data_IF_673124479161
#
_entry.id   IF_673124479161
#
_cell.length_a   1.000
_cell.length_b   1.000
_cell.length_c   1.000
_cell.angle_alpha   90.00
_cell.angle_beta   90.00
_cell.angle_gamma   90.00
#
_symmetry.space_group_name_H-M   'P 1'
#
loop_
_entity.id
_entity.type
_entity.pdbx_description
1 polymer ?
#
# COMPACT_ATOMS: atom_id res chain seq x y z
N UNK A 1 -13.62 -3.98 -10.64
CA UNK A 1 -12.15 -4.20 -11.46
C UNK A 1 -12.23 -3.89 -13.33
N UNK A 2 -11.15 -3.68 -13.59
CA UNK A 2 -11.19 -3.42 -15.50
C UNK A 2 -11.39 -3.91 -16.18
N UNK A 3 -12.52 -3.46 -17.22
CA UNK A 3 -13.05 -4.55 -18.16
C UNK A 3 -12.09 -4.91 -19.10
N UNK A 4 -12.37 -6.43 -19.52
CA UNK A 4 -11.14 -6.89 -20.34
C UNK A 4 -10.82 -5.88 -21.26
N UNK A 5 -11.41 -5.19 -22.52
CA UNK A 5 -11.45 -4.17 -23.04
C UNK A 5 -10.26 -3.22 -22.73
N UNK A 6 -10.07 -2.88 -21.54
CA UNK A 6 -9.39 -2.19 -20.81
C UNK A 6 -7.78 -3.25 -21.00
N UNK A 7 -7.55 -4.09 -20.79
CA UNK A 7 -6.58 -5.16 -21.25
C UNK A 7 -6.15 -5.44 -22.39
N UNK A 8 -7.00 -4.72 -23.56
CA UNK A 8 -6.64 -5.03 -25.08
C UNK A 8 -5.86 -4.33 -25.54
N UNK A 9 -5.99 -2.78 -24.63
CA UNK A 9 -5.25 -1.48 -25.29
C UNK A 9 -3.96 -1.64 -25.42
N UNK A 10 -3.14 -1.02 -26.37
CA UNK A 10 -1.91 -0.92 -26.69
C UNK A 10 -1.50 -0.30 -24.85
N UNK A 11 -0.01 -1.01 -24.39
CA UNK A 11 0.75 -0.50 -23.31
C UNK A 11 0.38 0.81 -23.10
N UNK A 12 0.78 1.36 -24.11
CA UNK A 12 1.06 3.12 -23.80
C UNK A 12 -0.43 3.41 -23.72
N UNK A 13 -1.20 3.27 -24.01
CA UNK A 13 -2.81 4.03 -24.13
C UNK A 13 -2.91 3.26 -22.55
N UNK A 14 -3.01 1.71 -22.06
CA UNK A 14 -3.17 1.65 -21.08
C UNK A 14 -2.11 2.69 -19.73
N UNK A 15 -1.55 2.63 -20.64
CA UNK A 15 -0.28 3.69 -19.71
C UNK A 15 -1.14 4.93 -19.24
N UNK A 16 -1.04 5.90 -20.46
CA UNK A 16 -1.47 7.13 -20.85
C UNK A 16 -2.89 7.50 -19.70
N UNK A 17 -3.84 6.20 -19.97
CA UNK A 17 -5.45 6.77 -19.08
C UNK A 17 -4.97 6.62 -17.68
N UNK A 18 -3.60 5.78 -17.13
CA UNK A 18 -3.30 5.20 -15.69
C UNK A 18 -2.57 6.45 -15.14
N UNK A 19 -1.81 7.41 -15.72
CA UNK A 19 -0.79 8.63 -15.45
C UNK A 19 -2.18 9.54 -15.37
N UNK A 20 -2.82 9.86 -16.08
CA UNK A 20 -3.81 10.30 -16.40
C UNK A 20 -4.95 10.39 -14.81
N UNK A 21 -5.69 9.47 -14.90
CA UNK A 21 -6.52 8.89 -14.01
C UNK A 21 -5.17 9.50 -12.34
N UNK A 22 -4.12 9.08 -11.74
CA UNK A 22 -3.32 9.40 -10.80
C UNK A 22 -3.00 10.63 -10.47
N UNK A 23 -2.97 11.46 -11.70
CA UNK A 23 -3.11 12.81 -11.53
C UNK A 23 -4.51 13.63 -11.11
N UNK A 24 -5.31 12.88 -11.58
CA UNK A 24 -7.14 13.88 -10.91
C UNK A 24 -6.53 13.41 -9.37
N UNK A 25 -6.66 11.87 -9.02
CA UNK A 25 -6.69 11.54 -7.63
C UNK A 25 -5.63 12.02 -6.97
N UNK A 26 -4.77 12.44 -7.68
CA UNK A 26 -3.54 13.74 -7.06
C UNK A 26 -3.68 14.91 -6.49
N UNK A 27 -4.88 15.14 -7.02
CA UNK A 27 -5.19 17.11 -7.32
C UNK A 27 -6.42 16.87 -6.04
N UNK A 28 -7.50 16.24 -5.78
CA UNK A 28 -8.42 16.09 -5.36
C UNK A 28 -9.04 14.96 -4.97
N UNK A 29 -9.21 14.73 -3.63
CA UNK A 29 -10.38 13.35 -3.10
C UNK A 29 -11.15 12.79 -4.18
N UNK A 30 -11.39 11.54 -3.75
CA UNK A 30 -11.65 10.58 -4.73
C UNK A 30 -13.48 11.15 -5.28
N UNK A 31 -14.69 11.38 -4.22
CA UNK A 31 -15.49 12.22 -4.22
C UNK A 31 -15.65 13.41 -5.18
N UNK A 32 -14.43 14.63 -5.45
CA UNK A 32 -14.00 15.56 -6.01
C UNK A 32 -13.72 15.04 -7.62
N UNK A 33 -13.17 13.69 -7.50
CA UNK A 33 -12.68 13.60 -9.01
C UNK A 33 -13.40 13.22 -10.07
N UNK A 34 -12.94 13.75 -11.17
CA UNK A 34 -13.81 14.09 -12.54
C UNK A 34 -13.38 13.14 -13.60
N UNK A 35 -14.33 12.36 -14.20
CA UNK A 35 -14.00 11.70 -15.45
C UNK A 35 -13.75 12.59 -16.47
N UNK A 36 -14.39 13.25 -16.54
CA UNK A 36 -14.31 13.87 -17.80
C UNK A 36 -12.67 14.92 -17.81
N UNK A 37 -12.20 15.11 -16.32
CA UNK A 37 -10.86 15.82 -16.73
C UNK A 37 -9.50 14.76 -16.42
N UNK A 38 -9.80 12.97 -16.25
CA UNK A 38 -9.19 11.96 -16.75
C UNK A 38 -9.01 12.05 -18.25
N UNK A 39 -10.23 11.84 -19.14
CA UNK A 39 -10.54 11.68 -20.23
C UNK A 39 -10.04 12.22 -20.65
N UNK A 40 -10.17 13.50 -21.43
CA UNK A 40 -9.62 14.91 -21.22
C UNK A 40 -8.09 14.92 -21.36
N UNK A 41 -7.63 14.71 -20.29
CA UNK A 41 -6.04 14.77 -19.84
C UNK A 41 -4.94 13.44 -21.01
N UNK A 42 -5.92 12.02 -20.71
CA UNK A 42 -6.11 10.81 -21.41
C UNK A 42 -6.25 11.01 -22.88
N UNK A 43 -6.84 12.19 -23.46
CA UNK A 43 -7.07 12.43 -24.79
C UNK A 43 -7.31 11.11 -25.54
N UNK A 44 -8.59 10.29 -24.67
CA UNK A 44 -10.08 9.37 -24.96
C UNK A 44 -11.05 9.92 -25.11
N UNK A 45 -11.84 9.59 -25.96
CA UNK A 45 -13.80 9.78 -25.88
C UNK A 45 -14.69 9.29 -24.68
N UNK A 46 -15.41 9.85 -23.67
CA UNK A 46 -15.86 9.29 -22.99
C UNK A 46 -16.54 7.87 -22.93
N UNK A 47 -17.27 7.89 -23.72
CA UNK A 47 -18.00 6.58 -24.39
C UNK A 47 -16.30 5.56 -23.77
N UNK A 48 -15.36 5.27 -24.49
CA UNK A 48 -14.02 4.48 -24.23
C UNK A 48 -13.96 4.79 -22.70
N UNK A 49 -14.12 5.66 -21.78
CA UNK A 49 -13.82 5.19 -20.49
C UNK A 49 -14.72 4.40 -20.19
N UNK A 50 -15.93 4.12 -20.23
CA UNK A 50 -17.16 2.91 -19.77
C UNK A 50 -17.10 1.84 -20.37
N UNK A 51 -16.18 1.79 -21.41
CA UNK A 51 -15.64 0.45 -21.94
C UNK A 51 -14.51 -0.04 -21.09
N UNK A 52 -13.98 0.51 -20.46
CA UNK A 52 -12.95 -0.03 -19.34
C UNK A 52 -12.87 -0.25 -18.27
N UNK A 53 -13.88 0.96 -17.41
CA UNK A 53 -14.29 0.93 -15.51
C UNK A 53 -15.79 1.06 -15.97
N UNK A 54 -16.48 0.76 -14.98
CA UNK A 54 -17.58 1.03 -14.58
C UNK A 54 -17.88 2.00 -14.14
N UNK A 55 -16.64 2.99 -13.24
CA UNK A 55 -16.89 4.53 -12.73
C UNK A 55 -15.64 4.62 -12.42
N UNK A 56 -15.98 5.68 -11.56
CA UNK A 56 -14.28 6.46 -11.09
C UNK A 56 -13.84 5.69 -9.96
N UNK A 57 -14.72 4.80 -8.81
CA UNK A 57 -14.31 4.16 -8.00
C UNK A 57 -13.48 2.73 -8.14
N UNK A 58 -14.03 2.16 -9.49
CA UNK A 58 -13.61 1.44 -9.75
C UNK A 58 -12.18 1.33 -10.55
N UNK A 59 -11.67 2.32 -11.44
CA UNK A 59 -10.22 2.68 -11.23
C UNK A 59 -9.38 3.34 -10.50
N UNK A 60 -10.20 3.76 -9.19
CA UNK A 60 -9.42 4.05 -8.11
C UNK A 60 -8.97 2.90 -7.85
N UNK A 61 -10.19 1.95 -7.25
CA UNK A 61 -9.93 0.63 -6.34
C UNK A 61 -8.58 -0.46 -7.17
N UNK A 62 -8.32 -0.17 -8.61
CA UNK A 62 -7.47 -0.53 -9.31
C UNK A 62 -6.24 -0.08 -8.89
N UNK A 63 -6.41 1.15 -9.06
CA UNK A 63 -4.87 2.05 -8.72
C UNK A 63 -4.29 1.42 -7.62
N UNK A 64 -5.23 1.45 -6.80
CA UNK A 64 -4.84 0.93 -4.90
C UNK A 64 -4.34 -0.69 -4.86
N UNK A 65 -5.34 -1.47 -5.79
CA UNK A 65 -4.70 -2.61 -5.82
C UNK A 65 -3.39 -2.96 -6.34
N UNK A 66 -3.27 -1.76 -7.90
CA UNK A 66 -1.45 -2.30 -8.27
C UNK A 66 -0.44 -1.79 -7.30
N UNK A 67 -0.91 -0.79 -6.58
CA UNK A 67 -0.02 -0.32 -5.56
C UNK A 67 0.26 -1.21 -4.44
N UNK A 68 -0.90 -1.77 -3.77
CA UNK A 68 -0.76 -2.68 -2.78
C UNK A 68 0.25 -4.10 -3.09
N UNK A 69 0.13 -4.65 -4.83
CA UNK A 69 0.66 -5.78 -5.18
C UNK A 69 2.68 -5.30 -5.12
N UNK A 70 2.87 -4.21 -5.99
CA UNK A 70 3.93 -3.78 -5.72
C UNK A 70 4.25 -3.90 -4.80
N UNK A 71 3.31 -2.70 -3.48
CA UNK A 71 4.11 -3.11 -2.17
C UNK A 71 4.42 -4.14 -1.39
N UNK A 72 3.95 -5.24 -1.44
CA UNK A 72 3.89 -6.67 -0.99
C UNK A 72 5.21 -7.36 -1.96
N UNK A 73 5.08 -7.35 -3.21
CA UNK A 73 5.93 -7.79 -4.03
C UNK A 73 7.69 -7.16 -3.49
N UNK A 74 7.79 -6.08 -3.19
CA UNK A 74 8.59 -5.21 -2.48
C UNK A 74 9.33 -5.90 -0.66
N UNK A 75 7.75 -5.66 -0.06
CA UNK A 75 7.76 -6.48 1.45
C UNK A 75 8.74 -7.79 1.27
N UNK A 76 8.39 -8.83 0.18
CA UNK A 76 8.42 -10.38 0.45
C UNK A 76 10.06 -10.09 -0.09
N UNK A 77 10.28 -9.47 -0.99
CA UNK A 77 12.17 -8.97 -1.70
C UNK A 77 12.78 -8.16 0.06
N UNK A 78 11.97 -7.46 0.72
CA UNK A 78 13.02 -7.13 1.56
C UNK A 78 12.62 -8.35 3.02
N UNK A 79 12.00 -8.86 3.10
CA UNK A 79 11.61 -10.00 4.17
C UNK A 79 12.90 -11.48 3.55
N UNK A 80 12.76 -11.61 2.37
CA UNK A 80 14.15 -12.48 2.27
C UNK A 80 15.71 -11.99 2.29
N UNK A 81 15.85 -10.96 2.20
CA UNK A 81 17.18 -10.10 2.39
C UNK A 81 17.22 -10.29 3.76
N UNK A 82 16.12 -9.96 4.94
CA UNK A 82 16.20 -9.79 6.00
C UNK A 82 16.19 -11.14 6.99
N UNK A 83 16.15 -12.35 5.76
CA UNK A 83 16.23 -14.13 6.45
C UNK A 83 15.21 -14.14 7.45
N UNK A 84 13.40 -13.82 7.07
CA UNK A 84 12.64 -13.98 7.40
C UNK A 84 12.53 -13.09 8.76
N UNK A 85 13.18 -11.88 9.45
CA UNK A 85 12.98 -11.03 10.34
C UNK A 85 11.73 -10.44 9.97
N UNK A 86 10.68 -10.22 10.70
CA UNK A 86 9.63 -9.45 10.24
C UNK A 86 9.85 -8.22 10.43
N UNK A 87 10.52 -7.86 12.05
CA UNK A 87 10.62 -6.13 12.56
C UNK A 87 11.08 -5.72 11.48
N UNK A 88 12.53 -5.77 11.22
CA UNK A 88 13.53 -5.81 10.47
C UNK A 88 13.15 -5.40 8.85
N UNK A 89 12.35 -6.18 8.69
CA UNK A 89 11.64 -5.78 7.06
C UNK A 89 10.55 -4.81 7.31
N UNK A 90 10.09 -4.60 8.20
CA UNK A 90 8.73 -3.68 8.53
C UNK A 90 9.76 -2.07 8.33
N UNK A 91 10.45 -2.38 9.51
CA UNK A 91 12.08 -1.08 9.25
C UNK A 91 12.27 -1.06 8.23
N UNK A 92 12.91 -1.33 7.11
CA UNK A 92 13.52 -1.56 5.72
C UNK A 92 12.35 -0.80 4.92
N UNK A 93 11.46 -1.68 4.56
CA UNK A 93 10.15 -1.17 3.99
C UNK A 93 9.43 0.30 4.39
N UNK A 94 9.36 1.05 5.70
CA UNK A 94 9.10 1.88 6.54
C UNK A 94 10.23 3.66 5.45
N UNK A 95 11.41 2.85 5.73
CA UNK A 95 12.17 3.82 5.22
C UNK A 95 12.39 3.82 3.80
N UNK A 96 12.15 2.79 2.95
CA UNK A 96 11.88 2.80 1.25
C UNK A 96 10.53 3.66 1.47
N UNK A 97 9.90 3.57 2.06
CA UNK A 97 8.22 4.50 1.68
C UNK A 97 9.17 6.26 1.91
N UNK A 98 9.62 6.35 3.06
CA UNK A 98 9.95 7.82 3.21
C UNK A 98 11.13 8.59 2.10
N UNK A 99 12.06 7.23 1.81
CA UNK A 99 12.62 7.78 0.74
C UNK A 99 12.11 7.94 -0.71
N UNK A 100 10.77 7.26 -1.19
CA UNK A 100 9.79 7.44 -1.94
C UNK A 100 8.97 8.88 -2.13
N UNK A 101 8.49 8.96 -0.92
CA UNK A 101 8.04 10.30 -0.39
C UNK A 101 8.64 11.89 -0.74
N UNK A 102 9.61 11.36 -0.67
CA UNK A 102 10.82 13.01 -0.78
C UNK A 102 10.77 12.82 -2.80
N UNK A 103 10.57 12.07 -3.51
CA UNK A 103 10.48 12.14 -4.84
C UNK A 103 8.83 13.17 -4.94
N UNK A 104 9.35 14.10 -5.80
CA UNK A 104 8.06 14.51 -6.01
C UNK A 104 6.89 14.50 -7.34
N UNK A 105 7.44 13.36 -7.87
CA UNK A 105 6.81 12.58 -9.44
C UNK A 105 5.75 11.76 -8.25
N UNK A 106 5.63 11.22 -7.14
CA UNK A 106 5.28 10.37 -6.45
C UNK A 106 3.95 10.47 -5.43
N UNK A 107 4.33 11.73 -4.92
CA UNK A 107 3.80 12.21 -4.08
C UNK A 107 2.29 12.75 -3.77
N UNK A 108 1.98 12.40 -4.74
CA UNK A 108 0.55 13.20 -4.41
C UNK A 108 -0.60 12.61 -4.52
N UNK A 109 -0.66 11.25 -5.38
CA UNK A 109 -1.73 10.54 -4.88
C UNK A 109 -1.63 9.67 -3.87
N UNK A 110 -0.76 9.14 -3.56
CA UNK A 110 -0.58 8.15 -2.50
C UNK A 110 -0.57 9.60 -0.93
N UNK A 111 -0.18 10.08 -0.87
CA UNK A 111 -0.81 11.10 0.12
C UNK A 111 -2.26 11.06 -0.14
N UNK A 112 -2.89 11.48 -1.05
CA UNK A 112 -4.39 11.76 -1.12
C UNK A 112 -4.92 10.25 -0.48
N UNK A 113 -4.28 9.47 -1.50
CA UNK A 113 -5.15 8.53 -0.79
C UNK A 113 -5.25 7.84 0.70
N UNK A 114 -4.06 8.25 1.35
CA UNK A 114 -3.51 7.57 2.67
C UNK A 114 -4.07 8.71 3.55
N UNK A 115 -4.14 10.17 3.31
CA UNK A 115 -4.81 11.48 4.24
C UNK A 115 -6.34 11.39 3.83
N UNK A 116 -7.56 10.76 3.11
CA UNK A 116 -8.89 10.65 2.41
C UNK A 116 -9.55 9.58 2.42
N UNK A 117 -8.15 8.54 3.36
CA UNK A 117 -8.72 7.43 3.76
C UNK A 117 -10.16 7.12 5.08
N UNK A 118 -10.49 6.79 4.47
CA UNK A 118 -12.15 6.25 5.10
C UNK A 118 -11.74 4.36 5.87
N UNK A 119 -12.40 4.10 6.64
CA UNK A 119 -12.41 2.71 7.32
C UNK A 119 -12.74 1.27 6.35
N UNK A 120 -13.80 2.22 5.25
CA UNK A 120 -13.41 1.10 4.38
C UNK A 120 -12.59 0.68 3.49
N UNK A 121 -11.77 1.82 3.15
CA UNK A 121 -10.47 1.75 2.46
C UNK A 121 -9.49 1.30 3.20
N UNK A 122 -9.30 1.25 4.63
CA UNK A 122 -8.59 0.84 5.57
C UNK A 122 -8.59 -0.26 5.57
N UNK A 123 -10.38 -0.92 5.63
CA UNK A 123 -10.36 -2.63 5.59
C UNK A 123 -9.98 -3.13 3.79
N UNK A 124 -10.02 -2.10 3.26
CA UNK A 124 -9.56 -2.76 1.48
C UNK A 124 -7.95 -2.70 1.36
N UNK A 125 -7.30 -1.69 2.38
CA UNK A 125 -5.61 -2.13 2.26
C UNK A 125 -5.49 -3.26 3.21
N UNK A 126 -6.28 -3.40 4.63
CA UNK A 126 -5.76 -4.11 5.76
C UNK A 126 -5.77 -5.46 5.49
N UNK A 127 -7.41 -5.52 4.67
CA UNK A 127 -8.43 -6.80 5.60
C UNK A 127 -8.87 -7.37 3.87
N UNK A 128 -8.67 -6.91 2.82
CA UNK A 128 -10.00 -7.38 1.84
C UNK A 128 -9.29 -8.11 1.51
N UNK A 129 -9.37 -9.42 1.80
CA UNK A 129 -9.49 -11.06 1.32
C UNK A 129 -10.44 -10.83 -0.20
N UNK A 130 -10.76 -9.82 -1.30
CA UNK A 130 -11.51 -10.18 -2.34
C UNK A 130 -10.99 -10.53 -3.34
N UNK A 131 -9.35 -10.61 -3.60
CA UNK A 131 -8.97 -11.08 -4.42
C UNK A 131 -7.97 -12.43 -4.47
N UNK A 132 -8.18 -13.55 -4.78
CA UNK A 132 -7.14 -14.57 -4.41
C UNK A 132 -5.97 -14.52 -4.55
N UNK A 133 -5.43 -13.23 -5.82
CA UNK A 133 -3.56 -12.72 -5.56
C UNK A 133 -4.05 -12.40 -4.20
N UNK A 134 -3.86 -11.31 -3.54
CA UNK A 134 -4.14 -11.13 -2.34
C UNK A 134 -3.83 -11.85 -1.00
N UNK A 135 -4.71 -12.97 -1.06
CA UNK A 135 -4.65 -13.97 -0.04
C UNK A 135 -3.30 -14.74 -0.61
N UNK A 136 -3.09 -15.26 -1.68
CA UNK A 136 -1.57 -15.84 -1.58
C UNK A 136 -0.48 -14.98 -1.70
N UNK A 137 -0.75 -13.76 -1.89
CA UNK A 137 0.69 -12.85 -0.99
C UNK A 137 0.94 -12.51 0.56
N UNK A 138 -0.33 -12.72 1.08
CA UNK A 138 -0.17 -12.78 2.29
C UNK A 138 0.15 -14.20 2.82
N UNK A 139 -0.18 -15.04 2.32
CA UNK A 139 -0.07 -16.95 2.91
C UNK A 139 1.42 -16.72 2.36
N UNK A 140 2.26 -16.22 1.24
CA UNK A 140 3.55 -16.16 0.77
C UNK A 140 4.33 -15.77 1.85
N UNK A 141 3.87 -14.34 2.52
CA UNK A 141 4.58 -14.06 3.19
C UNK A 141 5.06 -14.52 4.99
N UNK A 142 3.56 -14.85 5.19
CA UNK A 142 3.54 -15.05 6.35
C UNK A 142 4.51 -16.84 6.06
N UNK A 143 4.91 -17.65 5.37
CA UNK A 143 5.68 -18.99 5.42
C UNK A 143 7.28 -18.35 5.15
N UNK A 144 7.21 -17.22 4.53
CA UNK A 144 8.47 -16.79 5.00
C UNK A 144 9.39 -15.79 5.61
N UNK A 145 8.29 -15.92 6.68
CA UNK A 145 8.69 -15.04 8.22
C UNK A 145 9.15 -16.71 8.64
N UNK A 146 10.68 -15.76 9.88
CA UNK A 146 11.41 -16.89 10.36
C UNK A 146 10.59 -16.30 11.95
N UNK A 147 9.61 -17.20 12.22
CA UNK A 147 9.17 -17.55 13.99
C UNK A 147 10.35 -17.79 14.41
N UNK A 148 11.48 -18.64 14.66
CA UNK A 148 12.05 -19.44 15.52
C UNK A 148 12.31 -18.26 17.16
N UNK A 149 12.66 -16.96 16.70
CA UNK A 149 13.23 -15.90 17.70
C UNK A 149 11.79 -15.52 18.25
N UNK A 150 10.63 -15.72 17.54
CA UNK A 150 8.71 -15.29 17.89
C UNK A 150 8.32 -16.24 18.98
N UNK A 151 7.85 -15.51 20.31
CA UNK A 151 6.82 -15.64 21.75
C UNK A 151 5.83 -16.04 20.75
N UNK A 152 5.07 -16.36 20.10
CA UNK A 152 4.16 -17.11 19.31
C UNK A 152 3.44 -18.79 19.77
N UNK A 153 2.64 -19.03 19.79
CA UNK A 153 1.61 -20.46 20.26
C UNK A 153 1.45 -21.10 19.22
N UNK A 154 1.06 -20.39 18.12
CA UNK A 154 0.15 -20.60 16.85
C UNK A 154 0.92 -19.65 15.40
N UNK A 155 0.34 -19.56 14.83
CA UNK A 155 0.11 -18.74 13.34
C UNK A 155 -0.63 -17.77 13.71
N UNK A 156 -1.81 -17.86 14.18
CA UNK A 156 -3.12 -16.93 14.61
C UNK A 156 -1.85 -15.58 15.46
N UNK A 157 -1.14 -15.96 16.62
CA UNK A 157 -0.52 -15.10 17.27
C UNK A 157 0.50 -14.35 16.16
N UNK A 158 1.21 -15.00 14.95
CA UNK A 158 1.93 -14.23 14.24
C UNK A 158 0.88 -13.32 13.39
N UNK A 159 -0.12 -13.57 12.92
CA UNK A 159 -1.53 -12.80 12.20
C UNK A 159 -1.61 -11.46 13.09
N UNK A 160 -1.46 -11.73 14.22
CA UNK A 160 -1.80 -10.59 14.75
C UNK A 160 -0.58 -9.50 15.04
N UNK A 161 0.64 -9.93 15.15
CA UNK A 161 2.11 -9.52 15.20
C UNK A 161 1.78 -8.47 13.99
N UNK A 162 1.23 -9.28 13.01
CA UNK A 162 1.34 -8.56 11.32
C UNK A 162 0.39 -7.51 11.43
N UNK A 163 -0.97 -7.92 12.16
CA UNK A 163 -1.96 -6.72 12.36
C UNK A 163 -1.55 -5.55 12.93
N UNK A 164 -1.05 -5.80 14.50
CA UNK A 164 -0.37 -4.84 15.11
C UNK A 164 0.89 -3.77 14.45
N UNK A 165 1.84 -4.65 13.67
CA UNK A 165 2.88 -3.55 13.36
C UNK A 165 2.39 -2.81 11.44
N UNK A 166 1.27 -3.20 11.29
CA UNK A 166 0.43 -2.52 10.08
C UNK A 166 0.00 -1.64 10.25
N UNK A 167 -0.64 -1.88 11.83
CA UNK A 167 -1.73 -1.03 12.02
C UNK A 167 -0.46 0.57 12.87
N UNK A 168 0.67 0.08 13.41
CA UNK A 168 1.56 1.16 13.71
C UNK A 168 2.04 1.91 12.68
N UNK A 169 2.71 1.21 11.41
CA UNK A 169 3.07 1.75 10.21
C UNK A 169 1.95 2.77 9.50
N UNK A 170 0.83 2.66 9.73
CA UNK A 170 -0.20 3.10 9.38
C UNK A 170 -0.89 4.01 9.76
N UNK A 171 -0.38 4.47 11.12
CA UNK A 171 -0.55 5.54 11.93
C UNK A 171 0.53 6.39 11.85
N UNK A 172 2.02 5.93 11.63
CA UNK A 172 3.27 7.24 11.19
C UNK A 172 2.89 7.49 9.72
N UNK A 173 2.70 6.80 8.78
CA UNK A 173 2.56 7.02 7.18
C UNK A 173 1.24 8.08 7.31
N UNK A 174 0.32 8.30 8.23
CA UNK A 174 -0.76 9.74 8.11
C UNK A 174 0.25 10.72 8.71
N UNK A 175 0.46 10.37 9.82
CA UNK A 175 1.59 11.74 10.46
C UNK A 175 2.47 12.06 9.53
N UNK A 176 3.67 11.52 8.30
CA UNK A 176 4.52 11.85 7.82
C UNK A 176 3.62 12.60 6.88
N UNK A 177 2.76 11.90 6.55
CA UNK A 177 1.68 12.69 5.02
C UNK A 177 0.68 13.98 5.32
N UNK A 178 0.58 14.14 6.64
CA UNK A 178 0.05 15.06 7.41
C UNK A 178 0.75 16.51 7.49
N UNK A 179 1.94 15.78 7.52
CA UNK A 179 3.31 16.91 7.72
C UNK A 179 3.32 16.89 9.44
N UNK A 180 2.59 16.65 10.17
CA UNK A 180 2.45 16.49 11.70
C UNK A 180 3.99 16.89 12.20
N UNK A 181 4.78 15.75 11.60
CA UNK A 181 6.64 15.96 11.86
C UNK A 181 7.20 15.53 11.08
N UNK A 182 8.64 15.82 11.09
CA UNK A 182 9.55 15.77 10.08
C UNK A 182 9.87 13.96 9.76
N UNK A 183 10.41 14.23 8.64
CA UNK A 183 10.73 12.66 8.05
C UNK A 183 11.73 12.20 9.33
N UNK A 184 12.30 12.79 9.82
CA UNK A 184 13.54 12.24 10.88
C UNK A 184 12.94 11.57 11.99
N UNK A 185 11.75 12.74 12.56
CA UNK A 185 10.93 12.48 13.72
C UNK A 185 10.19 11.33 13.51
N UNK A 186 9.19 11.12 12.55
CA UNK A 186 8.57 10.51 12.43
C UNK A 186 9.46 8.59 11.65
N UNK A 187 10.40 9.00 11.40
CA UNK A 187 11.38 7.49 10.99
C UNK A 187 11.66 7.04 12.90
N UNK A 188 12.58 7.53 13.48
CA UNK A 188 12.79 7.65 14.89
C UNK A 188 11.41 7.05 15.28
N UNK A 189 10.42 7.65 15.32
CA UNK A 189 8.94 7.42 16.32
C UNK A 189 8.30 5.97 16.09
N UNK A 190 8.56 5.91 14.93
CA UNK A 190 8.47 4.69 14.14
C UNK A 190 9.50 3.18 14.42
N UNK A 191 10.90 3.49 14.37
CA UNK A 191 11.87 2.27 14.84
C UNK A 191 11.61 2.44 15.95
N UNK A 192 11.30 3.43 17.11
CA UNK A 192 11.21 3.33 18.48
C UNK A 192 10.00 2.14 18.71
N UNK A 193 8.53 2.17 18.24
CA UNK A 193 7.42 1.62 18.13
C UNK A 193 7.80 0.15 17.68
N UNK A 194 8.56 0.00 16.46
CA UNK A 194 8.83 -1.50 16.16
C UNK A 194 9.80 -2.64 16.91
N UNK A 195 10.98 -1.20 17.86
CA UNK A 195 11.75 -1.89 18.69
C UNK A 195 11.01 -2.48 19.56
N UNK A 196 9.92 -1.51 20.33
CA UNK A 196 9.29 -2.05 21.69
C UNK A 196 8.42 -3.44 21.19
N UNK A 197 8.03 -3.21 20.11
CA UNK A 197 6.98 -4.68 19.33
C UNK A 197 7.79 -5.88 19.70
N UNK A 198 9.07 -5.78 18.77
CA UNK A 198 10.49 -6.46 18.78
C UNK A 198 10.45 -7.09 19.97
N UNK A 199 11.10 -6.23 21.43
CA UNK A 199 11.49 -6.63 22.23
C UNK A 199 10.67 -7.45 23.27
N UNK A 200 9.03 -7.16 23.25
CA UNK A 200 8.09 -8.04 24.08
C UNK A 200 7.59 -9.36 22.75
N UNK A 201 7.61 -9.18 21.89
CA UNK A 201 7.40 -10.41 21.04
C UNK A 201 8.43 -11.47 20.50
N UNK A 202 10.39 -11.09 20.92
CA UNK A 202 10.99 -11.74 20.76
C UNK A 202 10.88 -13.09 22.16
N UNK A 203 11.73 -13.97 21.68
CA UNK A 203 12.03 -15.18 22.86
C UNK A 203 13.07 -14.43 24.11
N UNK A 204 12.55 -14.74 25.37
CA UNK A 204 13.85 -13.98 26.19
C UNK A 204 14.84 -14.96 25.74
N UNK A 205 15.95 -14.02 26.19
CA UNK A 205 17.32 -15.07 26.08
C UNK A 205 17.54 -15.74 27.42
N UNK A 206 17.65 -17.09 27.94
CA UNK A 206 17.55 -17.98 29.04
C UNK A 206 19.11 -17.40 29.33
#
# INVERSE_FOLDING_TARGET
MPKQTFFHLSKDKQETLIISAKEEFSRVPLHEASIANIIKNAGIPRGSFYQYFEDKEDLYFYLLNQLSKKNAERFISILKEKDGDIFETFIESFQFMIRIHKNPEHKSFFKNAFLNMNYKLENTLVNNLYEESQKKQYFDIIHLINTKNLNIKDEKDLHQIMKIASAVTFHNLVHMFGKELSDEETLKNYIDQIELLKRGLYKEED
#
